data_IF_853012465769
#
_entry.id   IF_853012465769
#
_cell.length_a   1.000
_cell.length_b   1.000
_cell.length_c   1.000
_cell.angle_alpha   90.00
_cell.angle_beta   90.00
_cell.angle_gamma   90.00
#
_symmetry.space_group_name_H-M   'P 1'
#
loop_
_entity.id
_entity.type
_entity.pdbx_description
1 polymer ?
#
# COMPACT_ATOMS: atom_id res chain seq x y z
N UNK A 1 -0.82 -16.77 -1.61
CA UNK A 1 -1.13 -15.31 -1.45
C UNK A 1 -1.48 -14.25 -2.62
N UNK A 2 -2.63 -13.71 -2.73
CA UNK A 2 -3.00 -12.80 -3.59
C UNK A 2 -2.24 -11.47 -4.11
N UNK A 3 -2.02 -10.96 -5.39
CA UNK A 3 -1.18 -9.63 -5.34
C UNK A 3 -1.86 -8.46 -4.35
N UNK A 4 -2.93 -8.84 -4.31
CA UNK A 4 -3.62 -7.17 -3.16
C UNK A 4 -3.17 -7.46 -1.76
N UNK A 5 -3.28 -8.66 -1.18
CA UNK A 5 -2.74 -9.12 0.17
C UNK A 5 -1.40 -8.61 -0.10
N UNK A 6 -0.13 -8.85 -0.82
CA UNK A 6 1.07 -8.78 -0.58
C UNK A 6 1.04 -7.14 -0.83
N UNK A 7 0.46 -6.70 -2.14
CA UNK A 7 0.44 -4.57 -1.79
C UNK A 7 0.06 -4.10 -0.42
N UNK A 8 -1.23 -4.61 0.50
CA UNK A 8 -1.54 -4.62 1.78
C UNK A 8 -0.58 -4.53 2.66
N UNK A 9 0.58 -5.84 2.45
CA UNK A 9 1.51 -6.21 3.33
C UNK A 9 2.71 -4.98 2.84
N UNK A 10 2.89 -4.13 2.17
CA UNK A 10 4.08 -3.60 1.56
C UNK A 10 3.63 -2.20 2.32
N UNK A 11 2.12 -2.03 2.18
CA UNK A 11 1.44 -0.93 2.89
C UNK A 11 1.82 -0.48 4.29
N UNK A 12 1.72 -1.74 5.18
CA UNK A 12 1.81 -2.18 6.68
C UNK A 12 3.67 -1.43 6.94
N UNK A 13 4.11 -2.68 5.99
CA UNK A 13 5.61 -2.22 5.99
C UNK A 13 6.28 -1.09 5.99
N UNK A 14 6.63 -0.17 4.99
CA UNK A 14 5.67 1.30 5.11
C UNK A 14 5.80 2.21 6.36
N UNK A 15 4.53 1.91 6.61
CA UNK A 15 3.68 2.60 8.01
C UNK A 15 4.41 2.13 9.06
N UNK A 16 5.12 1.31 9.06
CA UNK A 16 5.99 0.51 10.27
C UNK A 16 7.44 1.22 10.07
N UNK A 17 7.95 1.65 9.03
CA UNK A 17 9.27 1.83 8.84
C UNK A 17 9.07 3.18 9.30
N UNK A 18 8.04 4.35 8.21
CA UNK A 18 8.00 5.12 8.75
C UNK A 18 7.81 5.58 10.26
N UNK A 19 7.42 5.04 10.94
CA UNK A 19 7.31 5.22 12.07
C UNK A 19 8.63 4.93 12.99
N UNK A 20 9.67 3.94 12.47
CA UNK A 20 10.59 4.07 13.01
C UNK A 20 11.80 5.37 12.56
N UNK A 21 12.28 5.90 11.20
CA UNK A 21 12.47 6.46 10.99
C UNK A 21 12.76 8.22 12.08
N UNK A 22 13.81 8.09 12.01
CA UNK A 22 14.04 9.55 13.21
C UNK A 22 13.71 10.91 12.09
N UNK A 23 14.48 10.47 11.02
CA UNK A 23 14.23 11.69 10.17
C UNK A 23 12.94 11.67 9.56
N UNK A 24 12.70 13.15 9.72
CA UNK A 24 11.12 13.50 9.37
C UNK A 24 10.71 13.55 7.89
N UNK A 25 12.01 13.97 7.13
CA UNK A 25 11.28 14.01 5.82
C UNK A 25 11.95 12.81 4.92
N UNK A 26 12.38 11.54 5.54
CA UNK A 26 12.59 10.11 5.11
C UNK A 26 11.19 9.42 5.70
N UNK A 27 10.44 9.68 6.76
CA UNK A 27 9.66 9.03 7.29
C UNK A 27 8.21 9.30 6.78
N UNK A 28 8.23 10.77 6.48
CA UNK A 28 7.35 11.60 5.13
C UNK A 28 6.71 10.53 4.09
N UNK A 29 8.22 10.23 3.24
CA UNK A 29 7.95 9.72 2.11
C UNK A 29 7.85 8.11 2.56
N UNK A 30 8.18 7.50 3.31
CA UNK A 30 7.60 6.24 3.46
C UNK A 30 6.06 6.48 3.91
N UNK A 31 5.62 7.52 4.67
CA UNK A 31 3.75 7.39 4.64
C UNK A 31 3.45 7.48 3.56
N UNK A 32 3.77 8.49 2.51
CA UNK A 32 3.32 8.85 1.03
C UNK A 32 3.46 7.56 0.38
N UNK A 33 4.38 6.37 0.34
CA UNK A 33 4.43 4.97 -0.22
C UNK A 33 3.53 4.29 0.51
N UNK A 34 3.32 4.16 1.89
CA UNK A 34 2.54 3.54 2.37
C UNK A 34 0.90 3.68 1.76
N UNK A 35 0.45 5.19 1.69
CA UNK A 35 -0.42 5.53 0.91
C UNK A 35 -0.66 4.94 -0.47
N UNK A 36 0.21 5.16 -1.19
CA UNK A 36 0.00 4.36 -2.67
C UNK A 36 -0.02 3.22 -2.89
N UNK A 37 0.63 2.31 -2.04
CA UNK A 37 0.09 0.71 -1.74
C UNK A 37 -0.95 0.53 -1.52
N UNK A 38 -1.78 1.55 -0.69
CA UNK A 38 -3.21 0.88 -0.64
C UNK A 38 -3.73 1.36 -1.31
N UNK A 39 -4.15 2.40 -2.11
CA UNK A 39 -4.55 2.99 -3.39
C UNK A 39 -4.49 1.95 -4.89
N UNK A 40 -3.23 1.38 -4.53
CA UNK A 40 -2.80 0.24 -5.96
C UNK A 40 -3.98 -0.66 -5.26
N UNK A 41 -3.92 -1.85 -4.34
CA UNK A 41 -4.40 -2.87 -3.66
C UNK A 41 -5.66 -2.57 -3.80
N UNK A 42 -6.50 -1.27 -3.60
CA UNK A 42 -7.63 -0.97 -3.71
C UNK A 42 -8.00 -0.64 -5.38
N UNK A 43 -7.30 -0.06 -6.02
CA UNK A 43 -7.45 -0.39 -7.42
C UNK A 43 -7.68 -1.69 -8.31
N UNK A 44 -6.30 -2.57 -7.91
CA UNK A 44 -6.52 -3.78 -8.49
C UNK A 44 -7.92 -4.62 -7.87
N UNK A 45 -8.13 -4.40 -6.85
CA UNK A 45 -9.78 -5.35 -6.06
C UNK A 45 -10.54 -4.57 -6.75
N UNK A 46 -10.64 -3.29 -7.17
CA UNK A 46 -12.32 -2.55 -8.22
C UNK A 46 -12.02 -3.17 -9.48
N UNK A 47 -10.73 -3.33 -10.25
CA UNK A 47 -10.20 -3.92 -11.43
C UNK A 47 -10.66 -5.43 -11.51
N UNK A 48 -10.72 -6.05 -10.55
CA UNK A 48 -10.56 -7.73 -10.57
C UNK A 48 -12.33 -7.28 -10.31
N UNK A 49 -13.24 -6.74 -9.54
CA UNK A 49 -15.20 -7.04 -9.28
C UNK A 49 -15.19 -6.60 -10.80
N UNK A 50 -14.64 -5.30 -11.27
CA UNK A 50 -15.34 -5.08 -12.53
C UNK A 50 -14.99 -6.18 -13.72
N UNK A 51 -13.78 -6.54 -13.69
CA UNK A 51 -13.64 -8.02 -14.86
C UNK A 51 -14.42 -9.15 -14.25
N UNK A 52 -15.09 -9.33 -12.74
CA UNK A 52 -15.65 -10.52 -12.34
C UNK A 52 -17.72 -10.02 -12.84
N UNK A 53 -17.44 -8.85 -13.33
CA UNK A 53 -19.18 -8.15 -13.31
C UNK A 53 -19.33 -8.36 -14.92
N UNK A 54 -17.99 -8.50 -15.97
CA UNK A 54 -18.62 -8.50 -17.18
C UNK A 54 -18.01 -10.50 -17.79
#
# INVERSE_FOLDING_TARGET
MGVVKQIKKQAVVAEQAAARTADAFVADQMKSLAEAFRAQADTIKKQKKQKKKK
#
